data_IF_973008730699
#
_entry.id   IF_973008730699
#
_cell.length_a   1.000
_cell.length_b   1.000
_cell.length_c   1.000
_cell.angle_alpha   90.00
_cell.angle_beta   90.00
_cell.angle_gamma   90.00
#
_symmetry.space_group_name_H-M   'P 1'
#
loop_
_entity.id
_entity.type
_entity.pdbx_description
1 polymer ?
#
# COMPACT_ATOMS: atom_id res chain seq x y z
N UNK A 1 41.33 -2.34 -19.87
CA UNK A 1 40.36 -3.59 -19.47
C UNK A 1 39.96 -3.39 -17.80
N UNK A 2 41.49 -3.47 -16.89
CA UNK A 2 40.71 -3.13 -15.51
C UNK A 2 40.05 -1.18 -15.29
N UNK A 3 41.17 -0.38 -16.18
CA UNK A 3 40.12 0.95 -15.91
C UNK A 3 38.59 1.01 -16.27
N UNK A 4 38.80 0.24 -17.50
CA UNK A 4 37.22 0.19 -17.79
C UNK A 4 36.50 -0.47 -16.25
N UNK A 5 36.56 -1.39 -16.35
CA UNK A 5 35.46 -1.99 -15.06
C UNK A 5 35.59 -1.38 -13.83
N UNK A 6 36.72 -0.42 -13.40
CA UNK A 6 36.58 0.26 -12.64
C UNK A 6 35.88 1.36 -12.87
N UNK A 7 35.71 1.70 -13.81
CA UNK A 7 34.77 3.08 -14.26
C UNK A 7 33.21 2.68 -14.14
N UNK A 8 33.17 1.43 -14.84
CA UNK A 8 31.83 0.75 -14.90
C UNK A 8 31.26 0.48 -13.24
N UNK A 9 31.95 0.19 -12.19
CA UNK A 9 31.83 -0.31 -11.46
C UNK A 9 31.13 1.12 -10.52
N UNK A 10 31.71 2.30 -10.60
CA UNK A 10 31.63 3.45 -10.05
C UNK A 10 30.18 3.94 -10.84
N UNK A 11 29.98 4.47 -12.39
CA UNK A 11 28.87 4.34 -12.79
C UNK A 11 27.74 3.61 -12.40
N UNK A 12 27.59 2.13 -12.10
CA UNK A 12 26.73 1.48 -11.56
C UNK A 12 26.05 2.53 -10.36
N UNK A 13 27.39 2.41 -9.53
CA UNK A 13 27.31 2.72 -8.22
C UNK A 13 26.14 4.08 -8.04
N UNK A 14 26.60 4.97 -9.01
CA UNK A 14 26.40 6.42 -9.33
C UNK A 14 25.11 6.49 -9.33
N UNK A 15 24.29 5.38 -10.98
CA UNK A 15 22.87 4.74 -10.92
C UNK A 15 21.94 4.54 -9.82
N UNK A 16 22.70 3.64 -9.03
CA UNK A 16 21.72 3.19 -7.93
C UNK A 16 21.74 3.99 -6.92
N UNK A 17 22.70 5.09 -6.44
CA UNK A 17 22.53 5.84 -5.38
C UNK A 17 21.43 6.57 -5.26
N UNK A 18 20.72 7.08 -4.19
CA UNK A 18 19.91 7.77 -3.58
C UNK A 18 19.33 8.68 -4.33
N UNK A 19 19.76 9.77 -4.53
CA UNK A 19 19.95 10.71 -5.82
C UNK A 19 19.73 10.42 -6.79
N UNK A 20 19.93 9.30 -7.13
CA UNK A 20 19.71 9.07 -8.92
C UNK A 20 18.53 8.05 -9.34
N UNK A 21 17.60 7.28 -8.33
CA UNK A 21 16.36 6.73 -8.07
C UNK A 21 15.48 7.70 -6.62
N UNK A 22 15.18 8.80 -7.20
CA UNK A 22 14.02 9.57 -6.10
C UNK A 22 13.10 9.42 -6.09
N UNK A 23 12.26 8.47 -6.96
CA UNK A 23 11.00 7.76 -6.59
C UNK A 23 11.20 6.75 -5.86
N UNK A 24 12.54 5.66 -5.83
CA UNK A 24 12.92 4.82 -5.15
C UNK A 24 13.19 4.89 -3.70
N UNK A 25 13.98 6.04 -3.82
CA UNK A 25 13.95 6.53 -2.15
C UNK A 25 13.12 7.03 -1.63
N UNK A 26 11.93 8.01 -2.35
CA UNK A 26 10.40 8.37 -1.73
C UNK A 26 9.74 7.22 -1.00
N UNK A 27 9.46 6.41 -2.03
CA UNK A 27 9.23 5.13 -1.60
C UNK A 27 9.47 3.92 -0.82
N UNK A 28 10.99 4.10 -0.34
CA UNK A 28 11.37 3.06 0.89
C UNK A 28 11.53 4.38 1.65
N UNK A 29 11.47 5.34 1.88
CA UNK A 29 11.96 6.27 3.08
C UNK A 29 10.47 7.04 3.83
N UNK A 30 9.67 7.08 3.05
CA UNK A 30 8.76 7.40 3.41
C UNK A 30 7.10 7.30 3.15
N UNK A 31 6.93 6.50 1.36
CA UNK A 31 5.58 5.81 1.68
C UNK A 31 5.63 4.74 2.10
N UNK A 32 6.41 3.81 2.36
CA UNK A 32 6.39 2.71 2.62
C UNK A 32 6.15 2.64 3.97
N UNK A 33 6.82 3.02 4.46
CA UNK A 33 6.75 3.25 6.32
C UNK A 33 4.94 3.82 6.56
N UNK A 34 4.60 4.46 5.97
CA UNK A 34 3.04 5.50 5.94
C UNK A 34 2.40 4.34 5.79
N UNK A 35 2.59 3.38 4.75
CA UNK A 35 1.54 2.74 4.49
C UNK A 35 1.11 1.38 5.72
N UNK A 36 2.43 1.06 5.82
CA UNK A 36 2.88 0.12 7.19
C UNK A 36 1.81 0.44 8.31
N UNK A 37 2.00 1.67 9.10
CA UNK A 37 0.82 2.34 9.65
C UNK A 37 -0.19 2.06 9.23
N UNK A 38 -0.36 2.48 7.87
CA UNK A 38 -2.28 2.49 7.52
C UNK A 38 -2.53 0.92 7.54
N UNK A 39 -1.62 -0.18 7.27
CA UNK A 39 -2.24 -0.98 7.05
C UNK A 39 -1.97 -1.99 8.48
N UNK A 40 -1.54 -1.50 9.30
CA UNK A 40 -1.14 -1.69 10.95
C UNK A 40 -3.19 -1.07 11.70
N UNK A 41 -3.13 -0.42 11.35
CA UNK A 41 -4.42 0.51 11.69
C UNK A 41 -5.71 -0.08 11.13
N UNK A 42 -5.86 -0.60 9.95
CA UNK A 42 -7.16 -1.45 9.03
C UNK A 42 -7.02 -2.80 9.65
N UNK A 43 -5.84 -3.11 10.23
CA UNK A 43 -5.82 -4.94 11.03
C UNK A 43 -6.26 -4.65 12.47
N UNK A 44 -6.12 -3.43 13.17
CA UNK A 44 -6.41 -3.21 14.36
C UNK A 44 -8.17 -3.35 14.35
N UNK A 45 -8.40 -2.43 13.08
CA UNK A 45 -10.07 -2.52 13.18
C UNK A 45 -10.58 -3.86 13.01
N UNK A 46 -10.09 -4.81 11.71
CA UNK A 46 -10.57 -6.23 11.70
C UNK A 46 -10.46 -6.94 12.96
N UNK A 47 -9.36 -6.71 13.61
CA UNK A 47 -9.06 -7.35 15.04
C UNK A 47 -10.41 -6.89 16.32
N UNK A 48 -10.73 -5.61 16.07
CA UNK A 48 -11.77 -5.04 16.85
C UNK A 48 -13.39 -5.55 16.63
N UNK A 49 -13.31 -6.11 15.13
CA UNK A 49 -14.71 -6.19 14.81
C UNK A 49 -14.94 -7.89 14.74
N UNK A 50 -13.72 -8.71 14.46
CA UNK A 50 -14.03 -10.14 14.53
C UNK A 50 -14.33 -10.39 16.14
N UNK A 51 -14.12 -9.50 17.33
CA UNK A 51 -14.85 -9.87 18.87
C UNK A 51 -16.18 -9.27 19.13
N UNK A 52 -16.35 -8.93 17.97
CA UNK A 52 -18.06 -8.93 18.15
C UNK A 52 -19.24 -10.15 17.72
N UNK A 53 -20.60 -9.94 18.53
CA UNK A 53 -22.08 -10.98 17.55
C UNK A 53 -21.90 -10.57 16.70
N UNK A 54 -22.23 -11.30 15.81
CA UNK A 54 -22.38 -11.19 14.60
C UNK A 54 -23.60 -10.56 14.22
N UNK A 55 -23.68 -9.47 13.67
CA UNK A 55 -25.14 -8.59 12.89
C UNK A 55 -24.83 -9.00 11.37
N UNK A 56 -25.69 -8.38 10.80
CA UNK A 56 -25.24 -8.56 9.12
C UNK A 56 -24.89 -7.70 8.60
N UNK A 57 -24.56 -6.31 8.74
CA UNK A 57 -23.87 -5.09 8.74
C UNK A 57 -22.75 -5.38 9.25
N UNK A 58 -22.59 -5.59 10.43
CA UNK A 58 -21.30 -5.92 11.07
C UNK A 58 -20.15 -6.46 10.32
N UNK A 59 -20.80 -7.75 10.05
CA UNK A 59 -19.70 -8.97 9.08
C UNK A 59 -19.81 -7.66 7.54
N UNK A 60 -20.45 -7.24 7.31
CA UNK A 60 -20.50 -6.48 6.15
C UNK A 60 -18.80 -5.63 6.31
N UNK A 61 -18.98 -4.67 7.14
CA UNK A 61 -17.77 -3.96 8.06
C UNK A 61 -16.92 -5.00 7.56
N UNK A 62 -16.64 -5.98 8.12
CA UNK A 62 -15.33 -6.75 8.83
C UNK A 62 -14.84 -6.56 7.07
N UNK A 63 -15.83 -7.21 6.23
CA UNK A 63 -15.87 -7.35 4.94
C UNK A 63 -14.88 -6.06 4.25
N UNK A 64 -15.49 -5.33 4.00
CA UNK A 64 -14.97 -3.50 4.04
C UNK A 64 -13.24 -3.98 4.52
N UNK A 65 -13.29 -3.96 5.60
CA UNK A 65 -11.62 -3.81 6.14
C UNK A 65 -10.75 -4.48 5.47
N UNK A 66 -11.20 -6.00 5.67
CA UNK A 66 -10.81 -6.59 4.88
C UNK A 66 -10.29 -6.27 3.10
N UNK A 67 -10.73 -6.17 2.67
CA UNK A 67 -10.91 -5.52 1.25
C UNK A 67 -10.29 -4.21 1.19
N UNK A 68 -10.11 -3.56 1.95
CA UNK A 68 -9.63 -2.36 1.93
C UNK A 68 -8.16 -2.96 2.00
N UNK A 69 -7.52 -3.50 3.31
CA UNK A 69 -6.53 -4.47 3.66
C UNK A 69 -5.74 -4.81 2.31
N UNK A 70 -6.30 -5.56 2.01
CA UNK A 70 -5.89 -6.28 0.62
C UNK A 70 -5.68 -5.66 -0.54
N UNK A 71 -6.44 -4.44 -0.76
CA UNK A 71 -6.19 -3.56 -1.93
C UNK A 71 -5.06 -2.56 -2.06
N UNK A 72 -5.28 -2.27 -0.55
CA UNK A 72 -3.62 -1.19 -0.19
C UNK A 72 -2.34 -2.37 -0.18
N UNK A 73 -2.37 -3.37 0.30
CA UNK A 73 -0.88 -3.99 -0.28
C UNK A 73 -0.78 -4.69 -1.07
N UNK A 74 -1.57 -4.95 -2.11
CA UNK A 74 -1.36 -5.22 -3.46
C UNK A 74 -1.26 -3.83 -3.92
N UNK A 75 -1.75 -2.86 -4.07
CA UNK A 75 -1.58 -1.43 -4.19
C UNK A 75 0.01 -1.18 -4.27
N UNK A 76 0.86 -1.41 -2.95
CA UNK A 76 2.20 -0.97 -2.80
C UNK A 76 3.24 -1.77 -3.74
N UNK A 77 2.98 -3.14 -3.64
CA UNK A 77 3.42 -4.17 -4.47
C UNK A 77 3.61 -3.81 -5.31
N UNK A 78 2.24 -3.52 -6.52
CA UNK A 78 2.45 -3.18 -7.65
C UNK A 78 3.24 -2.11 -7.94
N UNK A 79 3.16 -1.35 -6.88
CA UNK A 79 3.85 0.53 -6.93
C UNK A 79 5.43 0.09 -6.98
N UNK A 80 5.95 -0.95 -6.17
CA UNK A 80 7.54 -1.21 -6.31
C UNK A 80 8.00 -2.27 -7.17
N UNK A 81 6.78 -2.91 -7.94
CA UNK A 81 7.08 -3.66 -8.69
C UNK A 81 7.65 -2.40 -10.46
N UNK A 82 6.64 -1.65 -10.05
CA UNK A 82 7.03 -0.64 -11.60
C UNK A 82 8.24 0.23 -10.97
N UNK A 83 8.92 0.81 -9.55
CA UNK A 83 9.70 1.27 -9.03
C UNK A 83 11.51 0.03 -9.83
N UNK A 84 10.99 -0.94 -9.58
CA UNK A 84 11.48 -1.84 -9.87
C UNK A 84 11.89 -1.67 -11.41
N UNK A 85 10.84 -2.68 -12.35
CA UNK A 85 11.00 -3.37 -13.46
C UNK A 85 10.89 -1.75 -14.40
N UNK A 86 10.12 -0.73 -14.13
CA UNK A 86 9.60 0.11 -15.19
C UNK A 86 8.62 -0.06 -16.40
N UNK A 87 7.81 -1.34 -16.16
CA UNK A 87 6.83 -1.95 -17.06
C UNK A 87 5.48 -1.08 -16.38
N UNK A 88 4.99 -0.53 -17.48
CA UNK A 88 3.82 0.34 -17.71
C UNK A 88 2.67 -0.48 -16.90
N UNK A 89 2.36 -2.11 -16.82
CA UNK A 89 1.48 -2.90 -16.49
C UNK A 89 1.49 -2.60 -15.19
N UNK A 90 2.47 -2.70 -13.83
CA UNK A 90 2.79 -2.62 -12.74
C UNK A 90 2.26 -1.10 -12.27
N UNK A 91 2.30 0.02 -13.24
CA UNK A 91 1.66 1.35 -12.81
C UNK A 91 0.00 1.55 -12.92
N UNK A 92 -0.67 0.55 -14.40
CA UNK A 92 -1.89 0.46 -14.87
C UNK A 92 -2.55 -0.15 -13.43
N UNK A 93 -1.84 -1.86 -13.20
CA UNK A 93 -2.32 -2.46 -11.93
C UNK A 93 -2.36 -1.55 -10.55
N UNK A 94 -1.21 -0.93 -9.82
CA UNK A 94 -1.66 0.24 -8.95
C UNK A 94 -2.47 0.85 -9.20
N UNK A 95 -2.75 1.68 -10.34
CA UNK A 95 -4.17 2.42 -10.60
C UNK A 95 -5.44 1.77 -10.27
N UNK A 96 -5.86 0.78 -10.44
CA UNK A 96 -6.80 0.06 -10.10
C UNK A 96 -6.70 -0.43 -9.10
N UNK A 97 -5.78 -0.72 -8.40
CA UNK A 97 -5.76 -1.40 -6.44
C UNK A 97 -6.24 0.07 -6.10
N UNK A 98 -5.43 1.06 -6.36
CA UNK A 98 -5.82 2.17 -5.31
C UNK A 98 -7.52 2.99 -5.27
N UNK A 99 -8.05 2.61 -6.86
CA UNK A 99 -8.86 2.91 -6.65
C UNK A 99 -10.15 2.14 -6.01
N UNK A 100 -9.99 0.73 -6.12
CA UNK A 100 -11.15 0.20 -5.33
C UNK A 100 -10.35 0.46 -3.94
N UNK A 101 -9.18 0.37 -3.33
CA UNK A 101 -8.97 0.80 -1.95
C UNK A 101 -9.68 2.20 -1.44
N UNK A 102 -9.30 3.04 -2.12
CA UNK A 102 -10.27 4.28 -2.23
C UNK A 102 -11.87 4.40 -1.96
N UNK A 103 -12.58 3.37 -2.69
CA UNK A 103 -14.19 2.96 -2.84
C UNK A 103 -14.22 1.82 -1.20
N UNK A 104 -13.46 1.36 -0.93
CA UNK A 104 -13.35 0.83 0.39
C UNK A 104 -13.51 1.46 1.48
N UNK A 105 -12.54 3.10 1.71
CA UNK A 105 -12.16 3.75 2.66
C UNK A 105 -13.37 4.33 2.57
N UNK A 106 -14.06 4.99 1.27
CA UNK A 106 -14.95 5.56 1.34
C UNK A 106 -16.58 4.85 2.01
N UNK A 107 -16.78 3.57 1.72
CA UNK A 107 -17.92 2.86 2.35
C UNK A 107 -17.35 2.52 3.66
N UNK A 108 -16.26 2.71 4.52
CA UNK A 108 -15.85 2.72 5.87
C UNK A 108 -16.59 3.77 6.33
N UNK A 109 -15.84 5.22 5.79
CA UNK A 109 -16.34 6.38 6.00
C UNK A 109 -17.98 6.75 6.15
N UNK A 110 -18.50 6.16 4.90
CA UNK A 110 -20.38 5.98 5.22
C UNK A 110 -20.77 5.15 6.28
N UNK A 111 -19.94 4.24 7.19
CA UNK A 111 -20.49 3.38 7.78
C UNK A 111 -19.87 3.81 8.69
N UNK A 112 -19.25 5.07 9.10
CA UNK A 112 -18.76 5.19 10.76
C UNK A 112 -19.60 6.13 11.59
N UNK A 113 -21.11 6.67 10.95
CA UNK A 113 -21.87 6.88 11.65
C UNK A 113 -22.46 5.79 12.54
N UNK A 114 -22.83 4.72 12.06
CA UNK A 114 -23.71 2.83 12.51
C UNK A 114 -22.49 2.75 13.39
N UNK A 115 -21.48 2.78 13.37
CA UNK A 115 -19.90 2.52 14.41
C UNK A 115 -20.55 2.92 15.77
N UNK A 116 -20.61 4.43 15.60
CA UNK A 116 -21.22 5.31 16.72
C UNK A 116 -22.27 4.96 17.96
N UNK A 117 -23.38 4.35 17.41
CA UNK A 117 -24.83 3.99 17.80
C UNK A 117 -24.32 2.44 18.66
N UNK A 118 -23.62 2.58 19.87
CA UNK A 118 -23.48 2.05 20.90
C UNK A 118 -23.65 2.67 21.87
N UNK A 119 -25.20 2.34 21.97
CA UNK A 119 -25.93 2.58 23.23
C UNK A 119 -26.80 1.48 23.57
#
# INVERSE_FOLDING_TARGET
>A
WEAMKVSLSQLIELSHSAENLPAHNLFINEAAPIAEVALDQIQSLINEESGNEMGGERKRLFKVYADSYTSLANALSALRDFLLYGQQTHLEKYQDLIKFHNQSVAEIDAKLDMLSDND
#
